data_IF_416917611031
#
_entry.id   IF_416917611031
#
_cell.length_a   1.000
_cell.length_b   1.000
_cell.length_c   1.000
_cell.angle_alpha   90.00
_cell.angle_beta   90.00
_cell.angle_gamma   90.00
#
_symmetry.space_group_name_H-M   'P 1'
#
loop_
_entity.id
_entity.type
_entity.pdbx_description
1 polymer ?
#
# COMPACT_ATOMS: atom_id res chain seq x y z
N UNK A 1 26.49 58.71 33.48
CA UNK A 1 26.25 58.63 31.88
C UNK A 1 25.85 56.70 31.63
N UNK A 2 24.73 56.63 31.08
CA UNK A 2 24.40 55.55 30.45
C UNK A 2 24.74 55.34 29.01
N UNK A 3 25.27 53.80 28.36
CA UNK A 3 25.48 52.76 28.08
C UNK A 3 26.20 51.85 27.15
N UNK A 4 26.73 50.70 27.51
CA UNK A 4 26.48 50.14 26.34
C UNK A 4 26.18 48.43 26.36
N UNK A 5 24.97 48.25 26.02
CA UNK A 5 24.17 47.12 25.87
C UNK A 5 25.04 46.07 24.47
N UNK A 6 25.60 45.16 24.75
CA UNK A 6 25.70 44.09 23.48
C UNK A 6 26.15 43.25 24.01
N UNK A 7 25.25 42.07 24.58
CA UNK A 7 25.46 40.89 25.00
C UNK A 7 24.35 39.92 25.61
N UNK A 8 22.93 40.64 24.80
CA UNK A 8 21.96 40.24 25.43
C UNK A 8 21.25 38.85 23.86
N UNK A 9 21.34 39.32 22.79
CA UNK A 9 20.68 38.93 21.71
C UNK A 9 20.63 37.49 20.78
N UNK A 10 22.10 37.10 21.40
CA UNK A 10 22.28 35.82 20.64
C UNK A 10 21.39 34.46 20.77
N UNK A 11 20.98 34.86 22.67
CA UNK A 11 20.66 33.46 23.46
C UNK A 11 19.29 33.57 23.22
N UNK A 12 18.52 34.59 22.89
CA UNK A 12 16.68 34.43 22.76
C UNK A 12 16.53 33.82 21.44
N UNK A 13 17.25 34.24 20.59
CA UNK A 13 17.13 33.42 18.55
C UNK A 13 17.27 32.32 18.75
N UNK A 14 17.62 31.37 19.62
CA UNK A 14 17.94 29.82 19.39
C UNK A 14 17.23 28.80 19.56
N UNK A 15 16.28 29.78 20.52
CA UNK A 15 14.53 28.25 20.63
C UNK A 15 13.95 28.73 19.38
N UNK A 16 13.54 30.25 18.93
CA UNK A 16 13.27 30.55 18.07
C UNK A 16 13.44 29.80 16.74
N UNK A 17 14.90 29.80 16.37
CA UNK A 17 15.41 28.72 15.34
C UNK A 17 15.17 27.67 15.49
N UNK A 18 15.07 26.92 16.52
CA UNK A 18 14.69 25.50 16.60
C UNK A 18 13.26 25.55 16.48
N UNK A 19 12.16 26.32 16.75
CA UNK A 19 10.88 26.04 16.98
C UNK A 19 10.88 26.27 15.60
N UNK A 20 11.23 27.28 14.56
CA UNK A 20 11.15 27.58 13.12
C UNK A 20 11.87 26.61 12.26
N UNK A 21 12.91 25.91 12.95
CA UNK A 21 13.11 24.84 11.89
C UNK A 21 12.59 23.35 12.35
N UNK A 22 11.93 23.11 13.58
CA UNK A 22 10.61 22.44 13.68
C UNK A 22 9.53 22.48 13.25
N UNK A 23 8.85 23.77 12.74
CA UNK A 23 7.65 24.27 12.19
C UNK A 23 8.17 23.90 10.93
N UNK A 24 8.86 24.06 10.12
CA UNK A 24 9.42 23.75 9.14
C UNK A 24 9.55 22.79 8.46
N UNK A 25 9.93 21.65 9.27
CA UNK A 25 10.13 20.05 9.32
C UNK A 25 8.89 19.77 9.16
N UNK A 26 8.29 20.44 9.94
CA UNK A 26 6.86 19.40 10.43
C UNK A 26 5.80 19.82 9.25
N UNK A 27 6.02 21.36 8.72
CA UNK A 27 5.50 21.92 7.61
C UNK A 27 5.56 21.17 6.33
N UNK A 28 6.84 20.84 6.54
CA UNK A 28 7.16 20.10 5.12
C UNK A 28 7.20 18.79 5.02
N UNK A 29 6.87 18.15 6.27
CA UNK A 29 6.69 17.00 6.54
C UNK A 29 5.04 16.74 6.19
N UNK A 30 4.22 18.00 6.48
CA UNK A 30 3.02 17.49 6.48
C UNK A 30 2.25 17.76 5.17
N UNK A 31 3.00 18.80 4.25
CA UNK A 31 3.02 19.40 2.88
C UNK A 31 3.10 17.60 2.14
N UNK A 32 3.86 16.36 2.26
CA UNK A 32 3.68 15.59 1.70
C UNK A 32 2.15 14.63 1.30
N UNK A 33 1.82 14.80 2.72
CA UNK A 33 0.80 14.22 3.54
C UNK A 33 -0.78 14.92 2.77
N UNK A 34 -0.94 16.47 2.41
CA UNK A 34 -2.35 17.11 2.01
C UNK A 34 -2.55 16.89 1.03
N UNK A 35 -2.13 16.28 0.38
CA UNK A 35 -2.90 16.05 -1.15
C UNK A 35 -4.16 15.72 -1.73
N UNK A 36 -4.01 14.16 -0.66
CA UNK A 36 -5.58 13.70 -1.08
C UNK A 36 -6.36 14.13 0.20
N UNK A 37 -7.51 13.89 0.05
CA UNK A 37 -8.33 14.55 0.97
C UNK A 37 -8.43 12.93 1.92
N UNK A 38 -8.77 13.37 3.44
CA UNK A 38 -9.02 11.53 3.97
C UNK A 38 -10.45 11.82 3.75
N UNK A 39 -11.34 12.57 2.98
CA UNK A 39 -12.64 12.16 2.26
C UNK A 39 -13.03 10.93 1.23
N UNK A 40 -11.49 11.35 0.25
CA UNK A 40 -11.05 10.26 -0.62
C UNK A 40 -11.90 9.04 -0.45
N UNK A 41 -12.68 8.42 -1.21
CA UNK A 41 -13.52 7.15 -1.07
C UNK A 41 -12.55 5.86 -1.80
N UNK A 42 -12.03 5.11 -0.65
CA UNK A 42 -10.91 4.20 -1.12
C UNK A 42 -11.04 3.27 -2.61
N UNK A 43 -12.50 3.08 -2.07
CA UNK A 43 -12.95 1.79 -3.64
C UNK A 43 -13.58 2.48 -4.62
N UNK A 44 -13.68 2.00 -5.52
CA UNK A 44 -14.82 2.27 -6.90
C UNK A 44 -15.90 1.27 -6.68
N UNK A 45 -16.62 2.36 -6.90
CA UNK A 45 -18.24 2.36 -6.70
C UNK A 45 -18.85 2.50 -8.19
N UNK A 46 -20.16 1.66 -8.59
CA UNK A 46 -20.44 1.50 -10.45
C UNK A 46 -20.67 3.23 -10.65
N UNK A 47 -21.25 3.93 -9.56
CA UNK A 47 -21.48 5.57 -9.90
C UNK A 47 -20.56 6.50 -9.92
N UNK A 48 -19.61 6.24 -9.65
CA UNK A 48 -18.15 6.86 -9.99
C UNK A 48 -17.90 7.14 -11.15
N UNK A 49 -17.91 6.20 -12.33
CA UNK A 49 -18.12 6.78 -13.81
C UNK A 49 -19.10 7.74 -14.26
N UNK A 50 -19.67 7.91 -13.46
CA UNK A 50 -20.38 9.13 -13.81
C UNK A 50 -20.35 10.63 -13.11
N UNK A 51 -19.41 10.61 -12.12
CA UNK A 51 -18.90 11.85 -11.09
C UNK A 51 -17.41 12.18 -10.68
N UNK A 52 -16.38 11.05 -10.69
CA UNK A 52 -15.27 11.09 -11.08
C UNK A 52 -14.47 11.73 -11.42
N UNK A 53 -14.14 13.22 -12.11
CA UNK A 53 -13.35 13.69 -12.84
C UNK A 53 -12.24 12.82 -13.44
N UNK A 54 -11.07 12.01 -12.28
CA UNK A 54 -10.19 11.71 -12.50
C UNK A 54 -10.27 10.29 -13.33
N UNK A 55 -11.66 9.64 -13.44
CA UNK A 55 -11.99 8.43 -14.38
C UNK A 55 -12.01 8.63 -15.33
N UNK A 56 -12.36 9.80 -16.07
CA UNK A 56 -11.96 10.89 -17.53
C UNK A 56 -10.44 11.03 -17.72
N UNK A 57 -10.16 10.86 -16.87
CA UNK A 57 -8.04 10.66 -17.45
C UNK A 57 -7.88 10.22 -18.44
N UNK A 58 -6.75 10.39 -19.55
CA UNK A 58 -6.36 10.20 -20.68
C UNK A 58 -5.67 8.80 -20.10
N UNK A 59 -5.15 8.60 -18.71
CA UNK A 59 -4.73 7.39 -18.25
C UNK A 59 -4.85 6.07 -18.29
N UNK A 60 -4.48 5.37 -18.70
CA UNK A 60 -5.20 3.43 -18.54
C UNK A 60 -4.55 3.22 -17.42
N UNK A 61 -5.09 2.26 -17.10
CA UNK A 61 -4.15 1.22 -15.98
C UNK A 61 -3.14 1.09 -16.06
N UNK A 62 -1.73 1.60 -14.70
CA UNK A 62 -2.71 1.57 -13.63
C UNK A 62 -3.07 2.53 -12.31
N UNK A 63 -2.82 3.74 -13.89
CA UNK A 63 -3.02 5.24 -13.61
C UNK A 63 -4.39 6.00 -13.65
N UNK A 64 -5.53 5.00 -14.02
CA UNK A 64 -6.31 5.59 -14.18
C UNK A 64 -7.05 4.50 -14.86
N UNK A 65 -8.40 4.64 -15.96
CA UNK A 65 -9.44 3.23 -16.38
C UNK A 65 -9.45 3.35 -17.80
N UNK A 66 -8.83 4.07 -18.44
CA UNK A 66 -8.71 4.56 -19.75
C UNK A 66 -8.53 2.99 -21.11
N UNK A 67 -10.03 2.61 -21.79
CA UNK A 67 -9.99 1.33 -22.30
C UNK A 67 -10.41 0.03 -21.12
N UNK A 68 -10.50 0.41 -19.96
CA UNK A 68 -10.71 -0.90 -19.12
C UNK A 68 -12.07 -1.04 -18.65
N UNK A 69 -12.87 0.46 -19.11
CA UNK A 69 -14.10 1.00 -18.10
C UNK A 69 -15.29 -0.57 -19.24
N UNK A 70 -14.93 -0.83 -19.69
CA UNK A 70 -16.41 -1.82 -19.63
C UNK A 70 -15.75 -3.15 -18.92
N UNK A 71 -14.73 -3.80 -18.22
CA UNK A 71 -14.87 -4.65 -17.80
C UNK A 71 -14.59 -4.44 -16.44
N UNK A 72 -14.46 -2.99 -15.59
CA UNK A 72 -14.52 -2.31 -14.33
C UNK A 72 -16.17 -2.49 -14.23
N UNK A 73 -17.02 -1.66 -15.09
CA UNK A 73 -18.02 -1.57 -15.30
C UNK A 73 -19.11 -2.83 -14.96
N UNK A 74 -18.53 -4.09 -15.48
CA UNK A 74 -19.18 -5.49 -15.62
C UNK A 74 -18.73 -5.65 -14.51
N UNK A 75 -17.37 -5.94 -13.94
CA UNK A 75 -17.26 -6.21 -12.39
C UNK A 75 -17.94 -5.56 -10.93
N UNK A 76 -18.21 -4.00 -11.19
CA UNK A 76 -18.87 -3.20 -10.18
C UNK A 76 -19.97 -3.46 -10.57
N UNK A 77 -20.92 -3.50 -11.46
CA UNK A 77 -22.28 -4.69 -11.49
C UNK A 77 -22.53 -5.12 -10.16
N UNK A 78 -21.79 -6.00 -10.25
CA UNK A 78 -22.22 -6.92 -9.19
C UNK A 78 -21.65 -7.65 -8.03
N UNK A 79 -20.60 -6.63 -8.08
CA UNK A 79 -20.06 -6.48 -6.09
C UNK A 79 -20.62 -5.75 -5.65
N UNK A 80 -21.22 -6.28 -4.45
CA UNK A 80 -22.68 -5.64 -3.86
C UNK A 80 -22.46 -4.40 -2.77
N UNK A 81 -20.94 -4.36 -2.50
CA UNK A 81 -20.43 -3.60 -1.22
C UNK A 81 -19.10 -3.25 -1.88
N UNK A 82 -19.27 -1.97 -1.48
CA UNK A 82 -17.62 -0.96 -2.26
C UNK A 82 -17.63 0.07 -0.87
N UNK A 83 -18.18 -0.37 0.75
CA UNK A 83 -17.22 0.41 1.66
C UNK A 83 -16.71 -0.31 2.89
N UNK A 84 -16.04 0.27 3.35
CA UNK A 84 -14.81 -0.31 4.45
C UNK A 84 -16.34 -0.61 5.46
N UNK A 85 -16.43 -1.43 6.26
CA UNK A 85 -17.19 -1.67 7.38
C UNK A 85 -17.44 -0.55 8.60
N UNK A 86 -18.35 -0.55 8.76
CA UNK A 86 -18.72 1.07 9.50
C UNK A 86 -18.09 0.98 11.29
N UNK A 87 -18.09 -0.12 11.57
CA UNK A 87 -17.27 -0.19 12.86
C UNK A 87 -15.94 0.14 12.69
N UNK A 88 -15.32 0.13 11.41
CA UNK A 88 -13.51 0.59 11.29
C UNK A 88 -13.92 2.19 11.17
N UNK A 89 -15.04 2.54 9.87
CA UNK A 89 -15.01 3.88 9.41
C UNK A 89 -15.47 4.95 10.52
N UNK A 90 -16.15 4.52 11.70
CA UNK A 90 -16.91 5.63 12.55
C UNK A 90 -15.70 5.57 13.76
N UNK A 91 -14.66 4.45 13.62
CA UNK A 91 -13.50 4.59 14.58
C UNK A 91 -13.02 6.74 14.54
N UNK A 92 -12.83 7.19 16.08
CA UNK A 92 -12.41 8.26 16.38
C UNK A 92 -11.21 8.60 15.38
N UNK A 93 -10.12 7.29 16.04
CA UNK A 93 -8.90 7.29 15.69
C UNK A 93 -8.18 6.15 15.12
N UNK A 94 -8.41 6.02 14.11
CA UNK A 94 -7.84 5.00 13.53
C UNK A 94 -6.00 4.51 13.06
N UNK A 95 -5.51 3.41 13.95
CA UNK A 95 -4.71 2.69 14.40
C UNK A 95 -4.30 1.90 13.14
N UNK A 96 -3.64 1.96 12.48
CA UNK A 96 -3.19 0.74 11.59
C UNK A 96 -1.87 0.30 11.34
N UNK A 97 -1.47 -0.80 10.75
CA UNK A 97 -0.36 -1.23 10.84
C UNK A 97 -0.38 -2.09 9.21
N UNK A 98 0.61 -1.85 8.15
CA UNK A 98 0.74 -2.40 7.09
C UNK A 98 2.24 -3.62 7.65
N UNK A 99 1.39 -4.52 6.94
CA UNK A 99 2.63 -5.78 7.21
C UNK A 99 3.11 -6.40 5.41
N UNK A 100 4.59 -6.02 5.25
CA UNK A 100 4.89 -5.87 4.76
C UNK A 100 5.41 -7.75 4.45
N UNK A 101 5.97 -8.16 3.51
CA UNK A 101 6.32 -9.53 3.12
C UNK A 101 7.89 -9.95 3.16
N UNK A 102 8.66 -8.85 3.55
CA UNK A 102 10.09 -9.11 4.36
C UNK A 102 10.31 -9.76 5.00
N UNK A 103 11.73 -10.34 5.35
CA UNK A 103 12.43 -11.23 5.63
C UNK A 103 12.66 -10.62 7.61
N UNK A 104 12.62 -9.31 7.37
CA UNK A 104 12.56 -8.80 8.81
C UNK A 104 11.85 -8.74 9.91
N UNK A 105 10.65 -9.12 9.51
CA UNK A 105 10.07 -9.58 10.37
C UNK A 105 10.07 -10.79 11.19
N UNK A 106 10.68 -11.79 10.76
CA UNK A 106 10.57 -13.24 11.27
C UNK A 106 11.75 -12.83 12.26
N UNK A 107 11.31 -13.91 13.16
CA UNK A 107 11.66 -14.03 14.50
C UNK A 107 11.22 -12.68 15.47
N UNK A 108 10.68 -11.81 14.99
CA UNK A 108 10.25 -10.75 15.83
C UNK A 108 9.72 -10.85 17.00
N UNK A 109 8.48 -11.83 16.94
CA UNK A 109 7.54 -11.84 18.25
C UNK A 109 6.48 -10.66 18.24
N UNK A 110 6.15 -9.96 16.86
CA UNK A 110 5.50 -8.87 17.16
C UNK A 110 3.85 -9.32 16.84
N UNK A 111 3.27 -10.29 16.51
CA UNK A 111 2.47 -10.54 16.15
C UNK A 111 1.08 -10.61 17.66
N UNK A 112 1.45 -10.39 18.68
CA UNK A 112 0.29 -10.18 19.64
C UNK A 112 0.28 -8.59 20.10
N UNK A 113 1.37 -7.78 19.41
CA UNK A 113 1.19 -6.44 19.20
C UNK A 113 0.53 -6.21 17.80
N UNK A 114 0.98 -6.66 16.51
CA UNK A 114 -0.30 -6.42 15.85
C UNK A 114 -1.47 -6.55 15.56
N UNK A 115 -1.68 -7.65 16.77
CA UNK A 115 -3.08 -8.05 16.51
C UNK A 115 -4.02 -6.52 17.29
N UNK A 116 -3.26 -5.87 18.08
CA UNK A 116 -3.63 -4.81 18.41
C UNK A 116 -4.33 -3.44 17.79
N UNK A 117 -4.00 -3.50 16.53
CA UNK A 117 -4.17 -2.43 15.88
C UNK A 117 -5.84 -2.87 15.53
N UNK A 118 -6.38 -1.57 15.10
CA UNK A 118 -7.77 -1.11 14.35
C UNK A 118 -8.08 -2.24 13.00
N UNK A 119 -6.34 -1.39 12.20
CA UNK A 119 -6.55 -2.06 11.02
C UNK A 119 -5.38 -2.81 10.75
N UNK A 120 -5.43 -4.04 10.23
CA UNK A 120 -4.22 -4.86 9.87
C UNK A 120 -4.22 -4.93 8.23
N UNK A 121 -3.60 -4.15 7.34
CA UNK A 121 -3.02 -4.24 5.90
C UNK A 121 -2.12 -5.40 5.68
N UNK A 122 -2.38 -6.79 4.93
CA UNK A 122 -1.85 -7.52 4.38
C UNK A 122 -1.26 -7.10 3.07
N UNK A 123 -0.59 -8.24 2.49
CA UNK A 123 -0.10 -8.05 1.04
C UNK A 123 0.22 -9.07 0.18
N UNK A 124 -0.72 -9.77 -0.77
CA UNK A 124 -0.29 -10.55 -1.44
C UNK A 124 -1.19 -11.96 -1.17
N UNK A 125 -0.13 -13.22 -1.36
CA UNK A 125 -0.31 -14.92 -0.82
C UNK A 125 0.32 -15.03 0.25
N UNK A 126 0.93 -13.87 1.28
CA UNK A 126 1.60 -14.03 2.26
C UNK A 126 1.25 -14.67 3.33
N UNK A 127 1.56 -15.72 3.98
CA UNK A 127 0.93 -16.83 5.01
C UNK A 127 1.13 -15.76 5.76
N UNK A 128 -0.20 -16.31 6.98
CA UNK A 128 -0.15 -16.06 8.42
C UNK A 128 -0.33 -17.35 8.96
N UNK A 129 -1.05 -18.11 8.83
CA UNK A 129 -1.03 -19.58 9.56
C UNK A 129 0.75 -19.96 9.43
N UNK A 130 1.04 -20.76 10.54
CA UNK A 130 2.36 -20.86 10.88
C UNK A 130 3.64 -19.66 11.11
N UNK A 131 3.24 -18.71 11.31
CA UNK A 131 3.80 -17.27 11.59
C UNK A 131 3.27 -16.65 12.56
N UNK A 132 2.27 -16.89 12.99
CA UNK A 132 1.13 -15.75 13.75
C UNK A 132 2.66 -15.00 15.09
N UNK A 133 3.60 -15.85 15.24
CA UNK A 133 3.93 -15.73 16.26
C UNK A 133 4.89 -14.17 16.14
N UNK A 134 5.10 -14.29 14.65
CA UNK A 134 5.91 -12.79 14.05
C UNK A 134 4.94 -11.72 13.77
N UNK A 135 3.91 -12.19 12.45
CA UNK A 135 3.27 -12.06 11.55
C UNK A 135 1.76 -11.06 12.53
N UNK A 136 1.13 -11.88 13.59
CA UNK A 136 0.00 -11.97 13.96
C UNK A 136 -1.18 -12.85 13.07
N UNK A 137 -2.40 -12.60 13.93
CA UNK A 137 -3.03 -13.34 12.97
C UNK A 137 -4.21 -12.53 12.82
N UNK A 138 -4.68 -11.96 13.40
CA UNK A 138 -5.73 -10.25 12.76
C UNK A 138 -5.28 -9.64 11.11
N UNK A 139 -6.47 -9.80 10.45
CA UNK A 139 -6.17 -9.27 8.88
C UNK A 139 -7.63 -8.29 8.71
N UNK A 140 -7.95 -7.19 8.88
CA UNK A 140 -8.72 -6.35 8.08
C UNK A 140 -8.88 -5.84 6.64
N UNK A 141 -7.29 -6.18 6.04
CA UNK A 141 -7.74 -5.88 4.25
C UNK A 141 -6.36 -7.02 4.01
N UNK A 142 -6.37 -7.16 2.88
CA UNK A 142 -5.57 -8.18 2.01
C UNK A 142 -5.67 -6.97 0.86
N UNK A 143 -4.20 -6.61 0.01
CA UNK A 143 -4.00 -6.26 -1.56
C UNK A 143 -3.81 -7.52 -1.78
N UNK A 144 -3.98 -7.04 -3.18
CA UNK A 144 -3.39 -8.39 -3.86
C UNK A 144 -3.75 -8.25 -5.60
N UNK A 145 -3.42 -8.67 -6.33
CA UNK A 145 -3.31 -9.25 -7.84
C UNK A 145 -3.68 -10.24 -7.84
N UNK A 146 -3.71 -10.74 -9.34
CA UNK A 146 -3.82 -11.94 -9.87
C UNK A 146 -3.55 -12.63 -9.62
N UNK A 147 -2.24 -12.49 -9.96
CA UNK A 147 -0.58 -13.22 -9.83
C UNK A 147 -0.20 -13.42 -8.57
N UNK A 148 -0.87 -12.50 -7.21
CA UNK A 148 -0.47 -13.04 -6.49
C UNK A 148 -1.80 -13.44 -5.20
N UNK A 149 -2.71 -13.75 -6.05
CA UNK A 149 -3.70 -14.23 -5.26
C UNK A 149 -3.75 -15.91 -5.01
N UNK A 150 -4.28 -16.40 -3.82
CA UNK A 150 -4.12 -17.15 -3.15
C UNK A 150 -5.92 -17.86 -3.75
N UNK A 151 -5.48 -19.05 -4.23
CA UNK A 151 -6.75 -20.00 -4.33
C UNK A 151 -8.36 -19.82 -3.53
N UNK A 152 -7.27 -20.25 -2.44
CA UNK A 152 -8.24 -20.02 -1.11
C UNK A 152 -7.67 -18.98 0.27
N UNK A 153 -8.42 -17.73 0.39
CA UNK A 153 -7.94 -16.85 0.67
C UNK A 153 -8.74 -16.64 2.49
N UNK A 154 -9.29 -17.82 2.66
CA UNK A 154 -9.95 -18.29 4.12
C UNK A 154 -8.65 -18.75 4.79
N UNK A 155 -7.71 -19.21 4.26
CA UNK A 155 -6.90 -20.33 5.10
C UNK A 155 -5.53 -19.17 5.74
N UNK A 156 -5.65 -17.91 5.54
CA UNK A 156 -5.01 -17.26 5.90
C UNK A 156 -5.04 -15.52 6.13
N UNK A 157 -6.68 -15.36 6.36
CA UNK A 157 -7.36 -14.37 6.82
C UNK A 157 -8.81 -14.67 7.41
N UNK A 158 -8.89 -13.91 8.20
CA UNK A 158 -10.50 -13.74 9.23
C UNK A 158 -11.37 -13.84 8.12
N UNK A 159 -12.64 -14.40 8.64
CA UNK A 159 -14.34 -13.73 7.44
C UNK A 159 -14.59 -12.96 7.35
N UNK A 160 -14.22 -11.91 8.33
CA UNK A 160 -14.09 -10.27 7.97
C UNK A 160 -13.55 -9.50 7.09
N UNK A 161 -12.03 -10.38 6.79
CA UNK A 161 -11.14 -9.54 5.96
C UNK A 161 -12.02 -9.04 4.33
N UNK A 162 -11.41 -7.60 4.36
CA UNK A 162 -12.04 -7.36 2.93
C UNK A 162 -10.56 -8.19 1.79
N UNK A 163 -10.93 -8.09 0.47
CA UNK A 163 -10.01 -8.25 -0.46
C UNK A 163 -10.03 -7.69 -1.43
N UNK A 164 -8.93 -6.54 -1.53
CA UNK A 164 -8.56 -5.35 -1.81
C UNK A 164 -7.78 -5.86 -3.08
N UNK A 165 -8.48 -5.45 -4.33
CA UNK A 165 -8.12 -6.08 -5.87
C UNK A 165 -7.18 -4.43 -6.05
N UNK A 166 -6.26 -4.98 -6.09
CA UNK A 166 -5.16 -3.71 -7.22
C UNK A 166 -5.16 -3.70 -8.47
N UNK A 167 -6.12 -2.98 -9.66
CA UNK A 167 -6.02 -3.24 -10.72
C UNK A 167 -4.72 -2.60 -11.52
N UNK A 168 -3.59 -3.15 -12.26
CA UNK A 168 -2.67 -2.86 -12.89
C UNK A 168 -2.53 -2.70 -14.13
N UNK A 169 -3.53 -3.78 -14.80
CA UNK A 169 -3.53 -3.75 -16.21
C UNK A 169 -4.76 -4.01 -16.05
N UNK A 170 -5.30 -4.34 -17.72
CA UNK A 170 -6.76 -5.11 -18.17
C UNK A 170 -7.21 -6.09 -17.78
N UNK A 171 -5.92 -7.24 -17.50
CA UNK A 171 -6.20 -8.41 -17.49
C UNK A 171 -6.48 -8.68 -16.22
N UNK A 172 -6.09 -7.99 -15.16
CA UNK A 172 -6.37 -7.88 -13.92
C UNK A 172 -7.93 -7.77 -13.53
N UNK A 173 -8.79 -6.88 -14.50
CA UNK A 173 -10.19 -6.77 -14.36
C UNK A 173 -10.77 -7.91 -15.44
N UNK A 174 -10.43 -8.23 -16.16
CA UNK A 174 -10.83 -9.05 -16.81
C UNK A 174 -10.69 -10.73 -16.12
N UNK A 175 -9.80 -10.72 -15.31
CA UNK A 175 -9.31 -11.94 -14.13
C UNK A 175 -10.84 -12.36 -13.13
N UNK A 176 -11.02 -10.75 -12.88
CA UNK A 176 -11.94 -10.67 -11.93
C UNK A 176 -13.51 -10.90 -12.07
N UNK A 177 -13.76 -10.34 -13.42
CA UNK A 177 -14.77 -10.35 -14.09
C UNK A 177 -15.34 -12.18 -14.27
N UNK A 178 -14.51 -12.87 -15.04
CA UNK A 178 -14.18 -14.26 -15.08
C UNK A 178 -14.28 -14.57 -13.84
N UNK A 179 -13.92 -14.78 -12.66
CA UNK A 179 -14.26 -15.09 -11.62
C UNK A 179 -15.86 -14.35 -10.99
N UNK A 180 -15.92 -13.84 -10.93
CA UNK A 180 -17.42 -13.29 -10.09
C UNK A 180 -18.87 -13.72 -11.33
N UNK A 181 -18.36 -13.86 -12.48
CA UNK A 181 -19.54 -14.47 -13.16
C UNK A 181 -19.19 -15.91 -13.51
N UNK A 182 -18.77 -16.68 -13.29
CA UNK A 182 -17.99 -17.94 -13.50
C UNK A 182 -18.09 -18.25 -15.04
N UNK A 183 -17.02 -17.42 -15.67
CA UNK A 183 -16.71 -17.62 -16.80
C UNK A 183 -15.28 -18.63 -16.92
N UNK A 184 -15.15 -18.69 -18.03
CA UNK A 184 -13.93 -19.36 -18.56
C UNK A 184 -12.68 -18.44 -18.63
N UNK A 185 -11.72 -19.22 -17.56
CA UNK A 185 -10.28 -17.89 -16.64
C UNK A 185 -9.33 -18.27 -17.62
N UNK A 186 -9.03 -17.57 -18.21
CA UNK A 186 -8.00 -17.47 -19.31
C UNK A 186 -6.80 -16.81 -19.04
N UNK A 187 -5.94 -17.69 -18.89
CA UNK A 187 -4.31 -17.55 -18.41
C UNK A 187 -3.19 -16.51 -19.16
N UNK A 188 -3.41 -16.33 -20.39
CA UNK A 188 -2.45 -15.52 -21.03
C UNK A 188 -2.71 -13.94 -20.92
N UNK A 189 -1.30 -13.62 -20.76
CA UNK A 189 -1.28 -11.89 -20.67
C UNK A 189 -0.88 -11.52 -19.14
N UNK A 190 -0.75 -13.02 -18.10
CA UNK A 190 0.15 -12.97 -16.83
C UNK A 190 1.18 -13.27 -16.60
N UNK A 191 2.22 -12.91 -15.81
CA UNK A 191 3.98 -13.51 -15.56
C UNK A 191 3.77 -14.57 -15.09
N UNK A 192 2.36 -14.73 -13.85
CA UNK A 192 2.41 -15.84 -13.34
C UNK A 192 0.95 -16.51 -12.62
N UNK A 193 0.90 -17.83 -13.76
CA UNK A 193 -0.63 -17.61 -13.87
C UNK A 193 -1.56 -17.24 -12.86
N UNK A 194 -2.59 -16.71 -12.72
CA UNK A 194 -3.78 -16.50 -11.92
C UNK A 194 -4.46 -17.57 -11.15
N UNK A 195 -5.21 -17.97 -9.91
CA UNK A 195 -5.75 -19.17 -9.72
C UNK A 195 -6.42 -19.36 -10.70
N UNK A 196 -7.57 -20.26 -10.88
CA UNK A 196 -8.82 -20.78 -12.01
C UNK A 196 -9.68 -21.12 -11.30
N UNK A 197 -10.26 -20.73 -10.10
CA UNK A 197 -10.45 -21.48 -8.86
C UNK A 197 -10.34 -20.44 -7.72
N UNK A 198 -11.47 -19.81 -7.55
CA UNK A 198 -10.91 -18.92 -6.11
C UNK A 198 -12.55 -19.26 -5.18
N UNK A 199 -11.95 -19.22 -3.65
CA UNK A 199 -12.64 -19.90 -2.98
C UNK A 199 -12.99 -18.51 -1.96
N UNK A 200 -12.39 -17.41 -2.24
CA UNK A 200 -12.94 -16.12 -1.48
C UNK A 200 -14.44 -15.81 -1.37
N UNK A 201 -15.03 -15.04 -0.47
CA UNK A 201 -16.30 -14.58 -0.80
C UNK A 201 -16.12 -13.16 -1.38
N UNK A 202 -17.01 -13.09 -2.58
CA UNK A 202 -16.76 -12.51 -3.53
C UNK A 202 -17.51 -11.27 -3.18
N UNK A 203 -18.39 -11.24 -1.35
CA UNK A 203 -18.54 -9.91 -1.22
C UNK A 203 -17.93 -8.82 -0.28
N UNK A 204 -16.33 -9.86 -0.13
CA UNK A 204 -15.63 -9.06 0.44
C UNK A 204 -14.80 -8.39 -0.35
N UNK A 205 -14.76 -8.51 -1.64
CA UNK A 205 -13.82 -7.87 -2.83
C UNK A 205 -14.30 -6.51 -3.05
N UNK A 206 -13.10 -5.81 -2.61
CA UNK A 206 -13.09 -4.29 -3.40
C UNK A 206 -12.26 -4.25 -4.36
N UNK A 207 -12.98 -3.37 -5.25
CA UNK A 207 -11.93 -2.83 -6.08
C UNK A 207 -10.74 -1.34 -6.08
N UNK A 208 -9.93 -1.33 -5.95
CA UNK A 208 -8.97 -0.26 -4.86
C UNK A 208 -9.03 1.22 -6.32
N UNK A 209 -9.39 2.50 -5.56
CA UNK A 209 -9.27 3.35 -7.06
C UNK A 209 -8.02 3.19 -7.50
N UNK A 210 -7.90 3.58 -8.98
CA UNK A 210 -6.52 3.63 -9.45
C UNK A 210 -5.86 5.48 -9.05
N UNK A 211 -6.68 6.29 -8.55
CA UNK A 211 -6.41 7.34 -7.93
C UNK A 211 -5.47 7.22 -7.14
N UNK A 212 -5.52 6.17 -6.03
CA UNK A 212 -4.24 5.58 -5.13
C UNK A 212 -3.14 5.32 -5.46
N UNK A 213 -3.01 4.84 -6.81
CA UNK A 213 -1.55 4.26 -7.60
C UNK A 213 -0.72 5.02 -8.59
N UNK A 214 -1.83 6.41 -8.73
CA UNK A 214 -1.38 7.39 -9.87
C UNK A 214 -0.86 8.43 -8.63
N UNK A 215 -1.22 8.67 -7.46
CA UNK A 215 -0.94 9.50 -6.42
C UNK A 215 0.23 9.08 -5.75
N UNK A 216 0.62 7.61 -5.21
CA UNK A 216 1.55 6.97 -4.83
C UNK A 216 2.99 7.42 -5.98
N UNK A 217 2.85 6.85 -7.13
CA UNK A 217 3.50 6.84 -8.42
C UNK A 217 3.91 8.53 -8.67
N UNK A 218 2.97 9.59 -8.42
CA UNK A 218 3.41 10.90 -8.48
C UNK A 218 4.15 11.29 -7.28
N UNK A 219 3.16 11.43 -6.54
CA UNK A 219 3.27 12.59 -5.22
C UNK A 219 4.68 11.79 -4.47
N UNK A 220 4.61 10.32 -4.23
CA UNK A 220 5.45 9.92 -3.04
C UNK A 220 6.46 9.06 -3.90
N UNK A 221 6.72 8.62 -4.96
CA UNK A 221 8.07 8.34 -5.74
C UNK A 221 8.66 8.46 -6.79
N UNK A 222 7.99 10.22 -7.08
CA UNK A 222 8.13 10.74 -8.52
C UNK A 222 7.97 10.07 -9.81
N UNK A 223 7.85 9.10 -10.11
CA UNK A 223 7.92 8.37 -11.28
C UNK A 223 6.55 8.97 -12.25
N UNK A 224 7.46 9.13 -13.46
CA UNK A 224 6.86 10.47 -14.46
C UNK A 224 5.68 8.68 -15.13
N UNK A 225 4.54 9.39 -15.00
CA UNK A 225 3.15 8.78 -16.13
C UNK A 225 3.07 8.54 -16.95
N UNK A 226 4.06 8.88 -18.14
CA UNK A 226 3.82 8.59 -19.27
C UNK A 226 5.19 8.87 -19.80
N UNK A 227 5.83 7.33 -19.49
CA UNK A 227 7.31 7.19 -20.13
C UNK A 227 7.89 7.47 -21.45
N UNK A 228 8.63 7.54 -21.79
CA UNK A 228 9.02 7.43 -22.77
C UNK A 228 9.29 6.30 -23.51
N UNK A 229 9.30 5.75 -24.97
CA UNK A 229 8.91 4.44 -25.46
C UNK A 229 10.34 4.15 -24.74
N UNK A 230 11.67 4.64 -24.65
CA UNK A 230 12.63 3.84 -24.50
C UNK A 230 12.69 3.85 -22.89
N UNK A 231 12.03 3.92 -21.88
CA UNK A 231 11.81 3.80 -20.52
C UNK A 231 11.49 1.89 -20.10
N UNK A 232 12.10 1.25 -19.02
CA UNK A 232 10.86 0.03 -18.66
C UNK A 232 9.90 1.17 -18.11
N UNK A 233 8.77 0.43 -18.21
CA UNK A 233 7.51 1.15 -16.83
C UNK A 233 7.76 0.83 -16.17
N UNK A 234 7.82 1.26 -14.68
CA UNK A 234 7.79 0.78 -13.41
C UNK A 234 6.72 1.48 -12.59
N UNK A 235 6.19 1.01 -12.11
CA UNK A 235 5.40 0.98 -11.01
C UNK A 235 5.35 0.92 -9.53
N UNK A 236 4.85 1.45 -8.44
CA UNK A 236 4.83 1.05 -7.06
C UNK A 236 4.52 -0.03 -6.52
N UNK A 237 4.84 -0.82 -5.84
CA UNK A 237 4.86 -1.83 -5.65
C UNK A 237 3.55 -1.69 -4.92
N UNK A 238 2.40 -2.80 -4.26
CA UNK A 238 1.68 -3.10 -3.76
C UNK A 238 1.55 -2.81 -2.38
N UNK A 239 3.10 -2.84 -1.50
CA UNK A 239 3.61 -2.57 -0.46
C UNK A 239 3.64 -0.60 -0.05
N UNK A 240 4.14 -0.17 -1.16
CA UNK A 240 4.74 1.38 -0.79
C UNK A 240 3.17 1.71 -1.13
N UNK A 241 2.40 0.75 -2.34
CA UNK A 241 0.82 1.45 -2.50
C UNK A 241 -0.06 1.26 -0.94
N UNK A 242 0.11 0.49 -0.56
CA UNK A 242 -0.40 0.20 0.84
C UNK A 242 -0.26 0.95 1.96
N UNK A 243 1.34 1.45 2.13
CA UNK A 243 1.69 2.74 2.88
C UNK A 243 0.58 4.13 2.49
N UNK A 244 0.77 4.36 1.33
CA UNK A 244 0.18 5.42 0.97
C UNK A 244 -1.25 5.69 1.07
N UNK A 245 -1.90 4.58 1.24
CA UNK A 245 -3.40 4.14 1.78
C UNK A 245 -3.61 4.43 2.62
N UNK A 246 -3.35 3.78 3.88
CA UNK A 246 -2.79 3.69 5.17
C UNK A 246 -2.37 5.16 5.51
N UNK A 247 -1.61 5.75 4.83
CA UNK A 247 -1.17 6.84 5.38
C UNK A 247 -2.37 8.56 5.01
N UNK A 248 -3.46 8.36 3.99
CA UNK A 248 -4.50 8.31 3.54
C UNK A 248 -5.55 7.83 4.13
N UNK A 249 -5.65 6.85 5.20
CA UNK A 249 -7.14 6.38 5.87
C UNK A 249 -6.65 6.54 6.87
N UNK A 250 -5.73 6.79 7.38
CA UNK A 250 -5.39 6.09 9.35
C UNK A 250 -4.92 6.80 9.84
N UNK A 251 -5.10 7.57 11.01
CA UNK A 251 -4.86 8.31 12.07
C UNK A 251 -3.13 8.36 12.38
N UNK A 252 -2.60 7.59 12.47
CA UNK A 252 -1.83 6.26 12.85
C UNK A 252 -1.20 5.51 12.16
N UNK A 253 0.10 5.21 11.55
CA UNK A 253 0.48 4.34 10.37
C UNK A 253 1.80 3.78 11.00
N UNK A 254 1.58 2.69 11.36
CA UNK A 254 2.91 1.90 11.60
C UNK A 254 3.48 0.65 10.70
N UNK A 255 4.47 0.38 10.19
CA UNK A 255 4.92 -0.54 9.44
C UNK A 255 5.93 -1.60 10.06
N UNK A 256 5.79 -3.23 9.36
CA UNK A 256 6.17 -3.91 9.77
C UNK A 256 6.76 -5.37 8.69
N UNK A 257 7.81 -5.90 8.58
CA UNK A 257 8.23 -6.47 7.23
C UNK A 257 8.44 -5.92 5.73
N UNK A 258 9.37 -4.51 6.14
CA UNK A 258 9.41 -3.54 5.32
C UNK A 258 10.92 -3.78 5.19
N UNK A 259 11.43 -3.39 3.70
CA UNK A 259 12.69 -3.23 3.87
C UNK A 259 13.40 -4.22 3.45
N UNK A 260 14.39 -4.51 2.40
CA UNK A 260 15.21 -5.73 1.82
C UNK A 260 16.86 -5.50 2.79
N UNK A 261 17.36 -7.14 3.21
CA UNK A 261 17.99 -7.23 3.68
C UNK A 261 19.74 -6.45 3.17
N UNK A 262 20.66 -5.47 3.87
CA UNK A 262 21.93 -4.98 3.39
C UNK A 262 23.05 -6.11 2.82
N UNK A 263 22.57 -7.53 3.30
CA UNK A 263 23.20 -8.09 2.88
C UNK A 263 23.55 -8.65 1.12
N UNK A 264 24.83 -8.40 0.83
CA UNK A 264 25.05 -8.69 -0.59
C UNK A 264 25.03 -10.37 -0.99
N UNK A 265 24.19 -11.31 0.23
CA UNK A 265 24.64 -12.63 -0.24
C UNK A 265 23.01 -12.79 -1.03
N UNK A 266 23.26 -13.44 -1.87
CA UNK A 266 22.47 -13.72 -3.13
C UNK A 266 21.48 -15.01 -2.95
N UNK A 267 21.81 -15.61 -1.29
CA UNK A 267 21.18 -16.76 -0.70
C UNK A 267 20.02 -16.40 0.30
N UNK A 268 20.22 -15.00 0.76
CA UNK A 268 19.11 -14.67 2.09
C UNK A 268 18.35 -14.21 1.85
N UNK A 269 17.29 -15.02 2.25
CA UNK A 269 15.98 -15.08 2.05
C UNK A 269 15.44 -13.60 1.77
N UNK A 270 14.00 -13.49 1.25
CA UNK A 270 13.68 -11.75 0.68
C UNK A 270 12.66 -11.89 1.56
N UNK A 271 11.71 -13.01 1.87
CA UNK A 271 10.50 -13.02 2.10
C UNK A 271 10.35 -13.61 3.58
N UNK A 272 9.67 -13.71 4.84
CA UNK A 272 9.21 -14.07 6.40
C UNK A 272 8.94 -15.66 5.92
N UNK A 273 8.46 -15.89 5.03
CA UNK A 273 8.24 -17.29 4.37
C UNK A 273 8.93 -17.60 3.07
N UNK A 274 8.52 -19.37 2.47
CA UNK A 274 9.15 -19.50 1.14
C UNK A 274 10.35 -19.79 1.33
N UNK A 275 11.18 -19.73 0.02
CA UNK A 275 12.29 -19.99 -0.02
C UNK A 275 13.12 -19.06 -1.27
N UNK A 276 12.08 -18.09 -1.38
CA UNK A 276 13.06 -16.98 -2.59
C UNK A 276 13.87 -16.23 -1.59
N UNK A 277 15.14 -16.00 -2.44
CA UNK A 277 15.96 -15.45 -1.91
C UNK A 277 16.60 -14.01 -2.67
N UNK A 278 17.84 -13.28 -2.43
CA UNK A 278 17.79 -11.98 -3.13
C UNK A 278 18.47 -12.13 -4.62
N UNK A 279 18.57 -13.85 -5.00
CA UNK A 279 18.77 -13.93 -6.44
C UNK A 279 17.69 -13.93 -7.07
N UNK A 280 16.34 -13.99 -6.91
CA UNK A 280 14.81 -13.82 -7.34
C UNK A 280 14.97 -12.34 -7.65
N UNK A 281 15.51 -11.77 -7.40
CA UNK A 281 15.28 -10.11 -7.54
C UNK A 281 16.17 -9.33 -8.43
N UNK A 282 17.53 -10.31 -8.58
CA UNK A 282 17.95 -9.59 -9.66
C UNK A 282 17.95 -8.89 -11.17
N UNK A 283 16.39 -9.53 -11.34
CA UNK A 283 15.83 -8.29 -13.05
C UNK A 283 14.65 -7.96 -12.45
N UNK A 284 14.20 -7.33 -11.02
CA UNK A 284 12.97 -6.63 -10.92
C UNK A 284 12.26 -5.90 -11.51
N UNK A 285 11.07 -5.64 -12.32
CA UNK A 285 10.69 -4.64 -12.45
C UNK A 285 10.34 -3.07 -12.18
N UNK A 286 10.71 -3.33 -10.22
CA UNK A 286 10.76 -2.48 -9.31
C UNK A 286 11.35 -1.91 -8.66
N UNK A 287 11.60 -0.59 -8.82
CA UNK A 287 12.84 0.47 -7.89
C UNK A 287 12.73 0.44 -6.62
N UNK A 288 12.96 -0.60 -6.27
CA UNK A 288 13.69 -0.95 -4.64
C UNK A 288 14.16 0.17 -3.58
N UNK A 289 15.23 0.60 -4.78
CA UNK A 289 16.50 1.72 -3.97
C UNK A 289 15.30 2.76 -3.50
N UNK A 290 13.92 3.21 -4.85
CA UNK A 290 13.94 4.74 -4.78
C UNK A 290 12.46 4.20 -3.55
N UNK A 291 11.84 3.34 -3.44
CA UNK A 291 10.77 2.92 -2.82
C UNK A 291 11.55 3.05 -1.07
N UNK A 292 12.44 2.17 -1.32
CA UNK A 292 13.36 2.21 0.17
C UNK A 292 13.91 3.40 0.69
N UNK A 293 14.01 4.56 0.16
CA UNK A 293 13.99 6.45 0.09
C UNK A 293 13.07 6.48 0.48
N UNK A 294 11.78 6.30 -0.21
CA UNK A 294 10.12 6.90 0.17
C UNK A 294 9.79 6.44 1.60
N UNK A 295 10.28 5.26 2.14
CA UNK A 295 10.17 5.16 3.00
C UNK A 295 10.76 5.29 4.07
N UNK A 296 12.23 5.62 4.31
CA UNK A 296 12.36 6.16 4.66
C UNK A 296 12.53 8.02 5.42
N UNK A 297 12.41 8.66 4.12
CA UNK A 297 11.57 10.06 4.31
C UNK A 297 10.37 10.17 5.16
N UNK A 298 9.49 9.28 4.94
CA UNK A 298 8.07 8.97 5.73
C UNK A 298 8.60 8.58 7.50
N UNK A 299 9.61 7.73 7.58
CA UNK A 299 9.86 7.77 8.63
C UNK A 299 10.52 8.95 9.53
N UNK A 300 11.45 9.49 8.71
CA UNK A 300 12.00 11.05 9.23
C UNK A 300 11.57 11.68 9.51
N UNK A 301 10.16 11.91 8.98
CA UNK A 301 9.11 13.15 8.98
C UNK A 301 7.99 12.40 10.06
N UNK A 302 8.31 11.24 10.39
CA UNK A 302 7.64 10.19 11.91
C UNK A 302 5.79 10.37 11.09
N UNK A 303 5.50 10.68 9.90
CA UNK A 303 4.40 10.20 8.99
C UNK A 303 4.05 8.38 9.40
N UNK A 304 4.94 7.55 9.40
CA UNK A 304 5.31 6.20 9.58
C UNK A 304 5.89 5.89 10.64
N UNK A 305 6.24 4.77 11.87
CA UNK A 305 6.58 4.53 11.92
C UNK A 305 7.01 2.44 12.63
N UNK A 306 8.03 2.35 12.53
CA UNK A 306 8.53 1.20 12.31
C UNK A 306 8.34 -0.09 13.77
N UNK A 307 8.04 -0.92 13.65
CA UNK A 307 7.32 -2.15 14.73
C UNK A 307 9.13 -2.79 14.92
N UNK A 308 9.93 -2.93 14.16
CA UNK A 308 11.23 -3.07 14.03
C UNK A 308 12.39 -2.38 14.06
N UNK A 309 13.38 -2.55 14.25
CA UNK A 309 14.80 -1.88 13.60
C UNK A 309 14.62 -2.53 12.11
N UNK A 310 15.55 -1.69 11.30
CA UNK A 310 15.89 -1.67 10.03
C UNK A 310 17.14 -2.87 10.25
N UNK A 311 16.89 -3.92 9.30
CA UNK A 311 18.52 -5.24 8.78
C UNK A 311 19.59 -3.90 8.61
#
# INVERSE_FOLDING_TARGET
>A
MSPNSTKTWCLRLFPILLFFISCVTFYCSYAIIQSVSRQTKLFLKLEDFFWREHLASRLALPYGVKGSEPLLLKALAVLADYQVPDNIQNLECRTCVVIGNGFAIKNSSLGSIINKYDVVIRLNDAPVKGYEDDVGNKTTMRFFYPESASFNPGQHNEAGTLMVLVPFKQQDLRWLKEILYNEKRVRKGFWKPPPQIWLGDTNKIRVLDPHFLHQTADRLLRIPLHPNSKQQPVHPTTGILAVFVALNYCDVVHVAGFGYPKTNSPRHPIHYYGFDTMRSMKNSYHDLDHEAQALRRLENSGAILYLHPHL
#
